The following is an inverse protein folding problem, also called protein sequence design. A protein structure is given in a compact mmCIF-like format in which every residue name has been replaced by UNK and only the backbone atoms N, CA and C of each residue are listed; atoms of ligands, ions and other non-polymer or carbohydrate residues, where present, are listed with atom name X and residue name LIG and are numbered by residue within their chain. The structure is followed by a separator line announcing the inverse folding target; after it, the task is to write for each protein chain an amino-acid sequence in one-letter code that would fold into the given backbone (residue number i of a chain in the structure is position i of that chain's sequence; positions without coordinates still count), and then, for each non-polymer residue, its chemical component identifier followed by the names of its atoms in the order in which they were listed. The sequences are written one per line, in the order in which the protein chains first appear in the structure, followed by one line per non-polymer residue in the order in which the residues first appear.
data_IF_450244331875
#
_entry.id   IF_450244331875
#
_cell.length_a   1.000
_cell.length_b   1.000
_cell.length_c   1.000
_cell.angle_alpha   90.00
_cell.angle_beta   90.00
_cell.angle_gamma   90.00
#
_symmetry.space_group_name_H-M   'P 1'
#
loop_
_entity.id
_entity.type
_entity.pdbx_description
1 polymer ?
#
# COMPACT_ATOMS: atom_id res chain seq x y z
N UNK A 1 7.05 18.59 -5.97
CA UNK A 1 6.00 17.97 -4.67
C UNK A 1 5.04 18.87 -4.20
N UNK A 2 3.55 19.48 -5.02
CA UNK A 2 2.95 20.09 -3.79
C UNK A 2 2.97 19.94 -2.71
N UNK A 3 3.20 20.90 -1.83
CA UNK A 3 3.35 21.06 -0.21
C UNK A 3 2.12 21.15 0.00
N UNK A 4 1.29 20.96 0.67
CA UNK A 4 -0.32 21.28 1.52
C UNK A 4 -1.28 20.53 1.55
N UNK A 5 -2.26 20.95 2.70
CA UNK A 5 -3.09 19.85 2.95
C UNK A 5 -4.19 19.07 1.88
N UNK A 6 -4.36 17.93 2.01
CA UNK A 6 -4.98 17.25 0.62
C UNK A 6 -5.93 16.49 1.80
N UNK A 7 -7.22 16.33 0.64
CA UNK A 7 -8.00 15.28 1.50
C UNK A 7 -9.37 15.96 2.05
N UNK A 8 -9.60 15.15 3.28
CA UNK A 8 -10.73 15.81 3.91
C UNK A 8 -10.44 15.43 5.73
N UNK A 9 -11.27 16.00 6.68
CA UNK A 9 -11.30 15.16 8.22
C UNK A 9 -11.81 14.13 7.90
N UNK A 10 -13.07 13.51 6.96
CA UNK A 10 -13.33 12.32 6.58
C UNK A 10 -12.67 11.55 5.69
N UNK A 11 -11.88 11.51 5.16
CA UNK A 11 -10.84 10.98 4.50
C UNK A 11 -10.20 9.82 5.07
N UNK A 12 -10.00 8.55 4.56
CA UNK A 12 -8.86 7.73 4.84
C UNK A 12 -7.84 7.50 3.88
N UNK A 13 -6.40 7.47 4.38
CA UNK A 13 -5.12 6.78 3.84
C UNK A 13 -4.66 5.76 4.40
N UNK A 14 -4.68 5.03 3.31
CA UNK A 14 -3.94 3.62 4.26
C UNK A 14 -2.98 3.27 3.39
N UNK A 15 -1.83 3.17 3.56
CA UNK A 15 -0.88 2.74 3.33
C UNK A 15 -0.23 1.59 3.53
N UNK A 16 0.02 0.21 2.36
CA UNK A 16 0.55 -1.00 2.73
C UNK A 16 1.87 -0.89 2.16
N UNK A 17 2.91 -1.40 2.94
CA UNK A 17 4.28 -1.62 2.47
C UNK A 17 4.62 -2.90 2.58
N UNK A 18 5.81 -3.42 2.01
CA UNK A 18 6.44 -5.11 2.42
C UNK A 18 6.76 -5.71 1.22
N UNK A 19 8.13 -6.20 1.39
CA UNK A 19 8.51 -7.21 0.12
C UNK A 19 7.94 -7.42 -0.83
N UNK A 20 7.90 -8.37 -1.85
CA UNK A 20 7.21 -8.94 -2.67
C UNK A 20 6.69 -10.40 -2.51
N UNK A 21 6.09 -10.66 -2.61
CA UNK A 21 4.76 -11.68 -2.31
C UNK A 21 4.41 -11.70 -1.21
N UNK A 22 4.46 -10.68 -0.54
CA UNK A 22 3.72 -10.66 1.45
C UNK A 22 2.57 -10.83 1.43
N UNK A 23 1.87 -10.25 0.56
CA UNK A 23 -0.10 -10.30 0.24
C UNK A 23 -0.56 -8.74 0.42
N UNK A 24 0.15 -7.96 0.43
CA UNK A 24 -0.14 -6.82 0.12
C UNK A 24 -1.21 -6.42 -1.02
N UNK A 25 -1.32 -6.57 -2.27
CA UNK A 25 -2.37 -6.70 -3.25
C UNK A 25 -3.65 -7.87 -2.89
N UNK A 26 -3.13 -8.93 -2.13
CA UNK A 26 -4.36 -9.15 -1.74
C UNK A 26 -5.34 -8.89 -1.07
N UNK A 27 -4.37 -7.67 0.26
CA UNK A 27 -5.17 -7.28 1.25
C UNK A 27 -6.02 -6.08 0.58
N UNK A 28 -5.35 -5.35 -0.43
CA UNK A 28 -6.21 -4.28 -1.10
C UNK A 28 -7.05 -4.61 -1.81
N UNK A 29 -6.97 -5.60 -2.34
CA UNK A 29 -8.20 -6.51 -3.21
C UNK A 29 -9.65 -6.40 -2.24
N UNK A 30 -9.42 -7.27 -1.42
CA UNK A 30 -10.04 -7.74 -0.06
C UNK A 30 -10.77 -6.27 0.43
N UNK A 31 -9.76 -5.46 0.80
CA UNK A 31 -9.99 -4.12 1.20
C UNK A 31 -11.37 -3.29 0.31
N UNK A 32 -11.11 -3.66 -0.81
CA UNK A 32 -11.78 -2.99 -2.57
C UNK A 32 -13.31 -4.12 -1.82
N UNK A 33 -13.36 -5.02 -1.61
CA UNK A 33 -14.38 -6.32 -2.15
C UNK A 33 -15.28 -5.85 -0.85
N UNK A 34 -14.35 -5.32 0.70
CA UNK A 34 -15.44 -4.76 1.71
C UNK A 34 -16.04 -3.55 1.57
N UNK A 35 -15.18 -2.55 0.70
CA UNK A 35 -15.51 -1.43 0.59
C UNK A 35 -15.74 -1.04 -1.56
N UNK A 36 -16.76 -1.92 -1.81
CA UNK A 36 -16.77 -1.60 -3.39
C UNK A 36 -16.98 0.00 -3.86
N UNK A 37 -17.17 1.04 -3.35
CA UNK A 37 -17.60 2.24 -3.50
C UNK A 37 -16.49 3.25 -2.71
N UNK A 38 -16.07 4.53 -3.35
CA UNK A 38 -15.36 4.82 -2.72
C UNK A 38 -14.10 5.18 -2.12
N UNK A 39 -13.49 4.03 -2.55
CA UNK A 39 -12.40 3.57 -2.68
C UNK A 39 -11.01 3.73 -3.55
N UNK A 40 -10.14 4.39 -3.93
CA UNK A 40 -9.22 4.43 -5.10
C UNK A 40 -7.82 3.59 -4.61
N UNK A 41 -7.84 2.67 -5.24
CA UNK A 41 -6.55 1.58 -4.84
C UNK A 41 -5.42 1.82 -5.72
N UNK A 42 -4.25 2.16 -5.08
CA UNK A 42 -3.28 3.15 -6.16
C UNK A 42 -1.91 1.94 -6.08
N UNK A 43 -2.01 0.80 -6.50
CA UNK A 43 -1.04 -0.10 -6.88
C UNK A 43 0.40 0.50 -7.34
N UNK A 44 1.22 0.37 -6.93
CA UNK A 44 2.87 0.64 -7.39
C UNK A 44 2.81 -0.20 -8.82
N UNK A 45 3.02 -1.29 -8.38
CA UNK A 45 3.34 -2.28 -9.59
C UNK A 45 2.63 -1.85 -11.06
N UNK A 46 1.31 -1.61 -10.64
CA UNK A 46 0.28 -1.17 -11.67
C UNK A 46 0.90 -0.01 -12.89
N UNK A 47 0.75 1.10 -12.12
CA UNK A 47 1.10 2.74 -11.96
C UNK A 47 2.74 2.37 -12.86
N UNK A 48 3.20 1.96 -12.07
CA UNK A 48 5.03 1.53 -12.91
C UNK A 48 5.15 0.99 -13.92
N UNK A 49 4.46 -0.16 -14.13
CA UNK A 49 4.78 -1.14 -15.18
C UNK A 49 3.87 -1.16 -16.33
N UNK A 50 2.68 -0.80 -15.82
CA UNK A 50 1.47 -0.82 -16.82
C UNK A 50 1.21 0.39 -17.76
N UNK A 51 0.94 1.49 -16.85
CA UNK A 51 1.20 3.03 -17.01
C UNK A 51 1.99 4.11 -17.30
N UNK A 52 3.33 3.77 -16.60
CA UNK A 52 4.36 4.40 -16.86
C UNK A 52 5.44 3.79 -17.76
N UNK A 53 5.73 2.54 -17.66
CA UNK A 53 6.08 1.57 -18.45
C UNK A 53 7.90 2.02 -17.64
N UNK A 54 8.04 2.37 -16.63
CA UNK A 54 10.09 2.64 -16.10
C UNK A 54 10.19 1.79 -14.98
N UNK A 55 11.76 2.14 -14.84
CA UNK A 55 12.17 1.18 -14.04
C UNK A 55 11.58 1.32 -12.34
N UNK A 56 12.13 1.01 -11.80
CA UNK A 56 12.27 1.40 -10.28
C UNK A 56 13.46 1.68 -9.44
N UNK A 57 13.88 2.89 -9.25
CA UNK A 57 14.92 3.52 -8.67
C UNK A 57 14.90 4.72 -7.76
N UNK A 58 15.48 5.23 -7.09
CA UNK A 58 15.44 6.88 -6.44
C UNK A 58 15.49 7.58 -7.41
N UNK A 59 14.31 8.50 -7.63
CA UNK A 59 13.64 9.67 -7.84
C UNK A 59 13.31 9.14 -9.32
N UNK A 60 12.65 8.09 -9.70
CA UNK A 60 11.63 7.27 -10.45
C UNK A 60 10.22 7.83 -10.41
N UNK A 61 10.18 7.94 -12.06
CA UNK A 61 8.68 8.70 -12.30
C UNK A 61 7.39 8.60 -11.73
N UNK A 62 6.94 7.17 -11.36
CA UNK A 62 6.49 6.75 -10.09
C UNK A 62 6.48 6.76 -8.99
N UNK A 63 7.30 7.88 -8.23
CA UNK A 63 7.14 7.96 -7.35
C UNK A 63 6.32 9.47 -7.04
N UNK A 64 6.64 10.56 -7.53
CA UNK A 64 5.82 12.06 -8.28
C UNK A 64 4.03 11.33 -8.15
N UNK A 65 3.97 10.35 -9.23
CA UNK A 65 3.04 9.78 -10.06
C UNK A 65 2.23 9.06 -9.10
N UNK A 66 2.57 8.34 -7.97
CA UNK A 66 1.68 7.89 -6.83
C UNK A 66 1.31 9.05 -6.09
N UNK A 67 1.65 10.02 -5.86
CA UNK A 67 1.76 11.12 -4.75
C UNK A 67 0.45 12.08 -5.94
N UNK A 68 0.50 12.08 -6.83
CA UNK A 68 -0.42 12.91 -7.71
C UNK A 68 -2.12 12.53 -7.53
N UNK A 69 -1.88 10.46 -7.98
CA UNK A 69 -2.53 10.25 -7.72
C UNK A 69 -3.28 10.44 -6.68
N UNK A 70 -2.91 10.04 -5.31
CA UNK A 70 -3.39 10.40 -4.26
C UNK A 70 -4.25 11.11 -3.72
N UNK A 71 -3.02 12.44 -3.97
CA UNK A 71 -4.04 13.16 -3.66
C UNK A 71 -4.66 13.91 -4.73
N UNK A 72 -5.17 13.66 -5.47
CA UNK A 72 -6.34 13.72 -6.53
C UNK A 72 -7.72 12.87 -6.04
N UNK A 73 -7.24 11.76 -5.87
CA UNK A 73 -7.92 10.83 -5.44
C UNK A 73 -9.05 11.45 -3.89
N UNK A 74 -8.16 11.85 -2.88
CA UNK A 74 -8.42 12.44 -1.61
C UNK A 74 -9.27 13.82 -1.85
N UNK A 75 -8.55 14.79 -2.38
CA UNK A 75 -9.27 15.83 -2.86
C UNK A 75 -10.39 15.52 -3.48
N UNK A 76 -10.69 14.38 -4.12
CA UNK A 76 -12.19 13.95 -4.85
C UNK A 76 -12.72 13.97 -4.53
N UNK A 77 -13.03 13.31 -2.69
CA UNK A 77 -13.76 12.53 -1.73
C UNK A 77 -13.70 11.46 -1.66
N UNK A 78 -12.53 10.80 -2.02
CA UNK A 78 -12.04 8.89 -1.90
C UNK A 78 -11.56 8.91 -1.07
N UNK A 79 -11.50 7.82 -0.51
CA UNK A 79 -10.76 6.98 0.27
C UNK A 79 -9.59 6.52 -0.42
N UNK A 80 -8.33 6.54 -0.05
CA UNK A 80 -7.24 6.10 -0.48
C UNK A 80 -6.45 4.47 -0.29
N UNK A 81 -6.14 3.80 -0.50
CA UNK A 81 -5.34 3.00 -0.52
C UNK A 81 -4.22 2.69 -1.21
N UNK A 82 -2.37 3.36 -0.86
CA UNK A 82 -1.80 3.16 -1.45
C UNK A 82 -1.13 1.51 -1.00
N UNK A 83 -0.75 0.92 -2.26
CA UNK A 83 -0.45 -0.69 -1.91
C UNK A 83 1.48 -0.83 -3.11
N UNK A 84 2.30 -1.80 -2.11
CA UNK A 84 3.61 -1.57 -3.25
C UNK A 84 4.54 -2.13 -2.03
N UNK A 85 5.83 -2.62 -2.96
CA UNK A 85 6.81 -2.88 -2.20
C UNK A 85 7.51 -0.86 -1.51
N UNK A 86 7.66 -0.77 -2.38
CA UNK A 86 7.67 1.28 -1.99
C UNK A 86 8.79 1.68 -0.55
N UNK A 87 10.02 0.67 -1.35
CA UNK A 87 11.08 1.11 -0.87
C UNK A 87 11.43 2.37 0.10
N UNK A 88 11.97 2.62 1.17
CA UNK A 88 11.99 3.40 1.82
C UNK A 88 13.12 4.50 1.67
N UNK A 89 14.28 3.80 1.00
CA UNK A 89 14.82 4.88 -0.09
C UNK A 89 14.29 5.58 -0.65
N UNK A 90 13.32 4.79 -1.63
CA UNK A 90 13.32 5.67 -3.35
C UNK A 90 11.18 6.22 -2.91
N UNK A 91 10.71 5.93 -1.84
CA UNK A 91 9.64 6.59 -1.50
C UNK A 91 8.83 6.92 -0.53
N UNK A 92 9.97 6.75 1.22
CA UNK A 92 9.63 7.24 2.23
C UNK A 92 9.67 8.69 2.43
N UNK A 93 10.30 9.90 1.77
CA UNK A 93 9.96 10.95 2.14
C UNK A 93 8.70 11.13 1.42
N UNK A 94 8.52 10.68 0.50
CA UNK A 94 6.93 11.45 -0.41
C UNK A 94 5.71 10.44 0.08
N UNK A 95 5.92 9.28 1.04
CA UNK A 95 4.97 9.10 1.67
C UNK A 95 4.84 9.79 2.77
N UNK A 96 6.08 9.75 3.89
CA UNK A 96 5.76 10.85 4.98
C UNK A 96 5.07 12.12 4.58
N UNK A 97 5.46 12.78 3.42
CA UNK A 97 5.21 14.24 3.49
C UNK A 97 3.49 14.08 3.19
N UNK A 98 2.91 13.01 2.06
CA UNK A 98 1.67 12.42 1.76
C UNK A 98 1.17 12.54 3.08
N UNK A 99 1.37 11.57 4.06
CA UNK A 99 0.89 11.15 5.65
C UNK A 99 0.61 12.90 6.58
N UNK A 100 1.90 13.80 6.08
CA UNK A 100 1.55 14.67 6.91
C UNK A 100 0.40 15.77 6.24
N UNK A 101 0.52 15.63 5.31
CA UNK A 101 -0.15 16.95 4.58
C UNK A 101 -1.86 16.09 4.96
N UNK A 102 -2.00 15.02 4.91
CA UNK A 102 -3.49 14.60 4.80
C UNK A 102 -4.06 14.86 6.09
N UNK A 103 -5.39 15.56 5.82
CA UNK A 103 -6.47 16.47 7.01
C UNK A 103 -6.51 15.03 7.84
N UNK A 104 -7.19 13.96 6.98
CA UNK A 104 -7.97 12.94 7.77
C UNK A 104 -6.85 11.73 8.21
N UNK A 105 -7.67 10.75 8.55
CA UNK A 105 -6.90 9.55 9.20
C UNK A 105 -6.07 8.81 8.16
N UNK A 106 -5.11 8.82 8.72
CA UNK A 106 -3.60 7.90 7.91
C UNK A 106 -3.57 6.73 8.91
N UNK A 107 -3.71 5.49 8.22
CA UNK A 107 -2.77 4.11 8.58
C UNK A 107 -2.22 3.68 8.05
N UNK A 108 -0.99 3.10 8.64
CA UNK A 108 0.07 2.64 7.82
C UNK A 108 0.53 1.08 8.22
N UNK A 109 0.78 0.45 7.03
CA UNK A 109 1.16 -1.00 7.72
C UNK A 109 2.45 -1.39 6.82
N UNK A 110 3.16 -2.31 7.49
CA UNK A 110 4.19 -2.77 7.06
C UNK A 110 4.01 -4.25 6.94
N UNK A 111 4.34 -5.52 5.89
CA UNK A 111 4.58 -6.45 5.79
C UNK A 111 5.65 -6.66 6.27
N UNK A 112 6.24 -7.79 7.68
CA UNK A 112 7.82 -8.36 7.68
C UNK A 112 7.71 -9.56 7.56
N UNK A 113 7.88 -9.77 6.79
CA UNK A 113 8.58 -11.50 6.22
C UNK A 113 9.73 -11.82 6.14
N UNK A 114 10.03 -13.08 6.75
CA UNK A 114 11.35 -13.32 6.46
C UNK A 114 11.40 -13.65 4.67
N UNK A 115 12.63 -13.99 4.35
CA UNK A 115 12.91 -14.24 2.83
C UNK A 115 12.57 -15.67 2.37
N UNK A 116 12.73 -16.82 3.70
CA UNK A 116 12.08 -18.41 3.32
C UNK A 116 10.66 -18.09 3.09
N UNK A 117 9.48 -17.64 3.58
CA UNK A 117 8.47 -17.42 3.69
C UNK A 117 8.01 -16.31 3.24
N UNK A 118 8.80 -15.49 2.02
CA UNK A 118 8.64 -14.47 1.26
C UNK A 118 9.13 -15.68 -0.24
N UNK A 119 9.69 -16.43 -0.05
CA UNK A 119 10.14 -17.14 -1.25
C UNK A 119 9.12 -18.25 -1.42
N UNK A 120 8.76 -18.76 -0.17
CA UNK A 120 7.41 -19.70 -0.23
C UNK A 120 5.92 -19.09 -0.60
N UNK A 121 5.56 -18.12 -0.22
CA UNK A 121 4.84 -17.37 -0.49
C UNK A 121 4.56 -17.10 -2.25
N UNK A 122 5.64 -16.64 -2.83
CA UNK A 122 6.04 -16.50 -3.86
C UNK A 122 6.00 -18.15 -5.38
N UNK A 123 6.33 -19.18 -4.79
CA UNK A 123 5.84 -20.54 -5.42
C UNK A 123 4.74 -20.18 -5.52
N UNK A 124 3.42 -20.19 -4.58
CA UNK A 124 2.32 -19.92 -4.80
C UNK A 124 1.60 -19.14 -5.74
N UNK A 125 1.54 -18.52 -6.06
CA UNK A 125 1.72 -17.46 -7.20
C UNK A 125 1.11 -17.61 -8.68
N UNK A 126 0.91 -17.50 -9.44
CA UNK A 126 0.25 -17.56 -10.57
C UNK A 126 1.75 -16.54 -11.85
N UNK A 127 2.30 -15.55 -11.06
CA UNK A 127 3.19 -14.80 -11.37
C UNK A 127 4.53 -15.36 -11.17
N UNK A 128 4.44 -16.68 -10.44
CA UNK A 128 6.33 -17.44 -10.34
C UNK A 128 6.94 -18.16 -11.69
N UNK A 129 6.03 -18.03 -12.93
CA UNK A 129 6.59 -18.05 -13.98
C UNK A 129 7.19 -16.51 -14.64
N UNK A 130 6.65 -15.37 -14.06
CA UNK A 130 7.51 -14.37 -14.87
C UNK A 130 8.47 -13.69 -13.83
N UNK A 131 8.41 -14.14 -12.97
CA UNK A 131 9.91 -13.51 -11.73
C UNK A 131 10.45 -14.60 -11.00
N UNK A 132 11.51 -14.44 -10.92
CA UNK A 132 12.51 -15.74 -10.63
C UNK A 132 12.57 -15.72 -8.81
N UNK A 133 12.82 -16.84 -8.28
CA UNK A 133 13.20 -16.98 -6.94
C UNK A 133 14.49 -15.59 -6.44
N UNK A 134 15.53 -15.60 -7.56
CA UNK A 134 16.47 -14.86 -7.73
C UNK A 134 16.46 -13.55 -7.73
N UNK A 135 15.46 -12.97 -8.13
CA UNK A 135 14.87 -11.78 -8.81
C UNK A 135 13.93 -11.29 -7.35
N UNK A 136 12.93 -12.16 -6.73
CA UNK A 136 12.79 -12.06 -5.33
C UNK A 136 13.66 -11.65 -4.32
N UNK A 137 14.74 -13.05 -4.15
CA UNK A 137 16.11 -12.57 -3.20
C UNK A 137 16.48 -11.21 -3.41
N UNK A 138 17.06 -10.52 -4.19
CA UNK A 138 17.57 -9.30 -4.82
C UNK A 138 16.56 -7.75 -4.79
N UNK A 139 15.38 -8.15 -5.06
CA UNK A 139 14.76 -6.79 -4.05
C UNK A 139 14.08 -6.75 -2.81
N UNK A 140 14.36 -8.35 -1.87
CA UNK A 140 14.21 -8.24 -0.62
C UNK A 140 15.07 -7.24 0.24
N UNK A 141 14.11 -6.97 1.03
CA UNK A 141 14.93 -5.83 1.97
C UNK A 141 14.38 -6.06 3.35
N UNK A 142 14.93 -6.44 4.64
CA UNK A 142 14.97 -6.87 5.94
C UNK A 142 14.55 -5.98 6.86
N UNK A 143 13.36 -5.61 7.27
CA UNK A 143 13.29 -4.42 8.05
C UNK A 143 12.88 -3.13 7.47
N UNK A 144 12.89 -2.96 6.19
CA UNK A 144 12.78 -1.30 5.44
C UNK A 144 11.68 -0.64 5.50
N UNK A 145 11.63 -0.27 6.83
CA UNK A 145 10.81 0.74 7.34
C UNK A 145 11.36 1.98 7.69
N UNK A 146 9.68 3.07 7.23
CA UNK A 146 9.97 4.13 7.20
C UNK A 146 9.22 5.06 8.93
N UNK A 147 9.87 5.24 9.86
CA UNK A 147 9.71 5.68 11.08
C UNK A 147 9.13 6.80 11.17
N UNK A 148 8.77 7.67 9.85
CA UNK A 148 7.82 8.54 9.73
C UNK A 148 6.21 8.49 10.24
N UNK A 149 5.97 7.04 9.56
CA UNK A 149 4.89 6.49 9.08
C UNK A 149 4.19 6.06 9.95
N UNK A 150 5.13 5.99 11.39
CA UNK A 150 4.46 5.10 12.24
C UNK A 150 4.01 3.59 11.92
N UNK A 151 4.52 2.69 11.29
CA UNK A 151 4.06 1.61 10.71
C UNK A 151 3.51 0.30 11.38
N UNK A 152 2.54 -0.15 11.54
CA UNK A 152 1.70 -1.39 12.46
C UNK A 152 2.31 -2.80 11.34
N UNK A 153 2.81 -3.37 12.07
CA UNK A 153 3.70 -4.51 11.81
C UNK A 153 2.83 -5.79 11.32
N UNK A 154 2.60 -6.53 9.96
CA UNK A 154 2.12 -7.55 9.82
C UNK A 154 2.75 -8.71 9.81
N UNK A 155 3.52 -9.25 10.30
CA UNK A 155 4.13 -10.55 10.63
C UNK A 155 3.72 -11.95 10.16
N UNK A 156 4.43 -12.87 9.99
CA UNK A 156 4.14 -14.43 9.29
C UNK A 156 2.91 -15.28 10.44
N UNK A 157 2.64 -14.11 11.53
CA UNK A 157 1.46 -14.92 12.59
C UNK A 157 0.19 -14.50 11.94
N UNK A 158 0.16 -13.19 11.10
CA UNK A 158 -1.05 -12.31 11.09
C UNK A 158 -1.58 -12.76 10.01
N UNK A 159 -3.07 -13.76 9.77
CA UNK A 159 -3.22 -14.25 8.68
C UNK A 159 -3.91 -12.67 7.57
N UNK A 160 -4.55 -13.44 6.65
CA UNK A 160 -4.86 -12.78 5.57
C UNK A 160 -6.15 -12.05 6.28
N UNK A 161 -7.16 -12.20 6.95
CA UNK A 161 -8.41 -12.49 7.09
C UNK A 161 -8.51 -11.29 8.53
N UNK A 162 -7.01 -11.04 9.36
CA UNK A 162 -6.77 -10.87 10.46
C UNK A 162 -6.11 -9.62 10.00
N UNK A 163 -5.81 -9.43 9.24
CA UNK A 163 -4.80 -7.94 8.44
C UNK A 163 -5.84 -7.15 8.01
N UNK A 164 -7.09 -7.94 7.17
CA UNK A 164 -7.89 -7.18 6.60
C UNK A 164 -9.06 -6.27 8.02
N UNK A 165 -9.55 -7.40 8.85
CA UNK A 165 -10.45 -7.19 9.76
C UNK A 165 -9.52 -5.68 10.28
N UNK A 166 -8.12 -5.73 10.53
CA UNK A 166 -7.46 -4.84 11.43
C UNK A 166 -7.34 -3.64 10.42
N UNK A 167 -7.23 -3.97 9.51
CA UNK A 167 -7.40 -2.52 8.60
C UNK A 167 -8.72 -1.92 8.73
N UNK A 168 -9.99 -2.54 8.59
CA UNK A 168 -11.28 -1.99 8.45
C UNK A 168 -11.73 -0.99 9.78
N UNK A 169 -11.11 -2.15 10.65
CA UNK A 169 -11.32 -1.40 12.12
C UNK A 169 -10.72 0.05 12.64
N UNK A 170 -9.07 -0.41 11.91
CA UNK A 170 -8.35 0.97 12.52
C UNK A 170 -8.90 2.19 11.28
N UNK A 171 -9.21 1.98 10.23
CA UNK A 171 -9.97 2.76 9.48
C UNK A 171 -11.50 3.33 9.93
N UNK A 172 -11.50 2.85 10.51
CA UNK A 172 -13.69 2.93 10.85
C UNK A 172 -14.20 2.98 10.17
N UNK A 173 -14.01 1.88 9.06
CA UNK A 173 -14.84 0.80 8.17
C UNK A 173 -15.17 -0.40 9.00
N UNK A 174 -15.12 -0.77 9.86
CA UNK A 174 -15.66 -1.90 10.53
C UNK A 174 -17.12 -1.84 11.01
N UNK A 175 -18.28 -1.10 10.71
CA UNK A 175 -19.12 -0.53 10.75
C UNK A 175 -20.30 -0.69 9.05
N UNK A 176 -20.52 -2.01 8.07
CA UNK A 176 -21.57 -2.26 7.18
C UNK A 176 -22.30 -0.49 6.83
N UNK A 177 -21.87 -0.02 5.64
CA UNK A 177 -22.89 1.26 5.60
C UNK A 177 -24.14 0.77 5.81
N UNK A 178 -25.44 0.89 6.17
CA UNK A 178 -26.68 0.47 6.10
C UNK A 178 -27.04 1.07 4.78
N UNK A 179 -27.06 0.60 4.14
CA UNK A 179 -27.00 0.61 2.21
C UNK A 179 -28.76 0.76 2.06
N UNK A 180 -29.28 1.61 2.91
CA UNK A 180 -30.62 2.40 2.50
C UNK A 180 -30.82 2.30 1.01
N UNK A 181 -31.71 1.96 0.69
CA UNK A 181 -32.94 1.53 -0.36
C UNK A 181 -32.94 3.07 -0.55
#
# INVERSE_FOLDING_TARGET
MTSGVTGSESSRLIIIRGNSGSGKSHLAQAIRAARPRGVAIIGHDVLRREILHVRDHPGALSVPYIDLSARFALDNGLDVVIEGILHSESYGEMLAQLRKDHAGLTRCYCYELDLDETLERHRTKALADEVSEADVASWYRSADRVPALDESVFDATVSAADALQRVLVDAGWGETPDIGS
#
